data_IF_454588206812
#
_entry.id   IF_454588206812
#
_cell.length_a   1.000
_cell.length_b   1.000
_cell.length_c   1.000
_cell.angle_alpha   90.00
_cell.angle_beta   90.00
_cell.angle_gamma   90.00
#
_symmetry.space_group_name_H-M   'P 1'
#
loop_
_entity.id
_entity.type
_entity.pdbx_description
1 polymer ?
#
# COMPACT_ATOMS: atom_id res chain seq x y z
N UNK A 1 -31.80 -13.22 5.28
CA UNK A 1 -30.81 -12.12 5.69
C UNK A 1 -29.95 -12.52 7.09
N UNK A 2 -28.70 -13.01 7.26
CA UNK A 2 -27.77 -12.98 8.42
C UNK A 2 -26.77 -11.79 8.57
N UNK A 3 -27.01 -12.01 10.08
CA UNK A 3 -26.36 -10.50 10.57
C UNK A 3 -25.06 -10.67 10.14
N UNK A 4 -24.63 -8.89 10.72
CA UNK A 4 -22.87 -8.51 10.08
C UNK A 4 -22.32 -9.27 11.68
N UNK A 5 -21.21 -10.11 10.86
CA UNK A 5 -19.85 -10.18 11.51
C UNK A 5 -19.85 -8.98 11.63
N UNK A 6 -19.78 -8.10 12.95
CA UNK A 6 -19.09 -7.29 13.57
C UNK A 6 -17.91 -7.57 14.09
N UNK A 7 -16.65 -7.28 13.31
CA UNK A 7 -15.46 -8.19 13.49
C UNK A 7 -14.82 -8.04 15.19
N UNK A 8 -14.88 -9.08 15.65
CA UNK A 8 -13.80 -9.16 16.75
C UNK A 8 -13.17 -7.95 17.33
N UNK A 9 -13.15 -6.94 18.24
CA UNK A 9 -12.33 -5.68 18.15
C UNK A 9 -10.83 -6.06 18.23
N UNK A 10 -9.82 -6.13 18.05
CA UNK A 10 -8.67 -6.16 17.88
C UNK A 10 -7.98 -6.29 19.52
N UNK A 11 -7.21 -7.24 19.89
CA UNK A 11 -6.92 -7.35 21.14
C UNK A 11 -6.27 -6.65 21.69
N UNK A 12 -5.42 -5.37 21.08
CA UNK A 12 -4.84 -4.56 21.22
C UNK A 12 -4.76 -3.40 20.07
N UNK A 13 -5.29 -2.40 19.99
CA UNK A 13 -5.86 -1.16 19.19
C UNK A 13 -4.32 -0.41 19.21
N UNK A 14 -3.41 0.16 19.75
CA UNK A 14 -2.41 0.06 19.91
C UNK A 14 -1.44 -0.74 18.75
N UNK A 15 -1.52 -1.66 18.91
CA UNK A 15 -0.58 -2.92 17.87
C UNK A 15 -1.27 -2.96 16.39
N UNK A 16 -2.19 -2.62 16.22
CA UNK A 16 -3.26 -2.50 15.02
C UNK A 16 -2.34 -1.41 13.75
N UNK A 17 -2.17 -0.07 14.92
CA UNK A 17 -2.32 1.48 14.56
C UNK A 17 -0.83 1.61 13.81
N UNK A 18 -0.16 0.99 15.04
CA UNK A 18 1.48 0.83 14.79
C UNK A 18 2.29 0.08 13.54
N UNK A 19 1.15 -0.92 13.66
CA UNK A 19 1.29 -1.58 12.10
C UNK A 19 0.87 -0.93 11.55
N UNK A 20 -0.34 -0.51 11.16
CA UNK A 20 -0.96 0.07 9.58
C UNK A 20 0.06 1.56 9.26
N UNK A 21 0.38 2.17 10.78
CA UNK A 21 2.01 3.54 10.52
C UNK A 21 2.76 2.87 9.58
N UNK A 22 3.86 1.39 10.43
CA UNK A 22 4.59 1.49 9.73
C UNK A 22 4.27 0.99 7.94
N UNK A 23 3.04 -0.21 7.81
CA UNK A 23 2.98 -0.25 6.61
C UNK A 23 2.43 0.72 5.82
N UNK A 24 1.92 1.60 6.08
CA UNK A 24 2.13 2.42 5.44
C UNK A 24 3.37 3.96 5.03
N UNK A 25 4.44 3.64 6.17
CA UNK A 25 5.92 4.31 6.17
C UNK A 25 6.20 3.74 5.02
N UNK A 26 6.72 2.27 4.81
CA UNK A 26 7.03 1.41 4.01
C UNK A 26 6.37 1.60 2.74
N UNK A 27 4.97 1.48 2.52
CA UNK A 27 4.27 1.78 1.12
C UNK A 27 4.91 3.30 0.75
N UNK A 28 4.88 4.68 1.59
CA UNK A 28 5.33 5.80 0.73
C UNK A 28 7.06 5.94 0.67
N UNK A 29 7.56 5.11 1.78
CA UNK A 29 8.73 4.97 1.34
C UNK A 29 9.47 4.72 -0.21
N UNK A 30 8.65 3.56 -0.26
CA UNK A 30 8.65 2.45 -1.86
C UNK A 30 8.70 3.49 -3.01
N UNK A 31 7.00 3.99 -2.59
CA UNK A 31 6.65 4.95 -4.13
C UNK A 31 7.91 5.98 -4.18
N UNK A 32 7.99 6.86 -3.05
CA UNK A 32 9.36 7.67 -3.59
C UNK A 32 10.58 7.42 -3.93
N UNK A 33 11.08 6.09 -3.67
CA UNK A 33 11.95 5.20 -4.26
C UNK A 33 11.67 5.09 -5.78
N UNK A 34 10.64 4.39 -5.84
CA UNK A 34 10.36 3.84 -7.32
C UNK A 34 10.38 5.59 -8.55
N UNK A 35 9.39 6.67 -7.48
CA UNK A 35 9.72 8.07 -8.38
C UNK A 35 10.87 8.39 -8.59
N UNK A 36 11.44 8.46 -7.73
CA UNK A 36 13.25 8.90 -7.58
C UNK A 36 13.53 8.15 -8.65
N UNK A 37 13.96 6.77 -8.80
CA UNK A 37 14.51 5.58 -9.84
C UNK A 37 14.16 5.95 -11.35
N UNK A 38 12.88 6.48 -11.32
CA UNK A 38 12.19 6.33 -12.76
C UNK A 38 12.21 8.08 -12.92
N UNK A 39 13.03 9.23 -12.39
CA UNK A 39 12.93 10.53 -12.57
C UNK A 39 11.13 10.63 -12.70
N UNK A 40 10.69 10.58 -12.12
CA UNK A 40 8.35 10.62 -12.64
C UNK A 40 8.81 11.22 -11.20
N UNK A 41 7.83 12.83 -11.56
CA UNK A 41 7.51 14.03 -10.87
C UNK A 41 5.87 13.72 -10.94
N UNK A 42 5.57 12.86 -9.78
CA UNK A 42 3.89 12.31 -9.36
C UNK A 42 2.97 12.95 -10.66
N UNK A 43 2.72 14.58 -9.53
CA UNK A 43 2.53 15.33 -10.22
C UNK A 43 2.35 16.03 -11.47
N UNK A 44 3.00 15.95 -12.30
CA UNK A 44 3.10 15.95 -13.60
C UNK A 44 3.20 14.53 -14.53
N UNK A 45 3.21 13.25 -13.58
CA UNK A 45 3.00 11.98 -14.67
C UNK A 45 2.03 12.16 -15.31
N UNK A 46 2.25 11.14 -16.45
CA UNK A 46 0.72 11.20 -17.80
C UNK A 46 0.49 9.76 -16.63
N UNK A 47 -1.15 9.69 -17.55
CA UNK A 47 -1.57 8.65 -16.29
C UNK A 47 -0.59 7.31 -16.81
N UNK A 48 0.01 6.88 -17.94
CA UNK A 48 0.56 5.58 -17.97
C UNK A 48 1.94 5.71 -17.17
N UNK A 49 2.48 7.13 -16.97
CA UNK A 49 3.16 6.40 -16.01
C UNK A 49 3.16 6.66 -14.34
N UNK A 50 1.61 7.27 -13.88
CA UNK A 50 1.16 7.23 -12.97
C UNK A 50 0.54 5.53 -12.79
N UNK A 51 -0.01 4.68 -13.35
CA UNK A 51 -0.10 3.56 -13.11
C UNK A 51 0.90 2.56 -13.44
N UNK A 52 2.15 3.02 -14.21
CA UNK A 52 3.85 2.41 -14.12
C UNK A 52 4.01 2.33 -12.24
N UNK A 53 4.17 3.60 -11.79
CA UNK A 53 4.48 4.04 -10.58
C UNK A 53 3.90 3.30 -9.67
N UNK A 54 2.74 3.09 -9.61
CA UNK A 54 1.44 2.17 -8.61
C UNK A 54 1.88 0.85 -8.74
N UNK A 55 2.10 0.22 -9.53
CA UNK A 55 2.74 -1.15 -9.86
C UNK A 55 3.57 -1.44 -9.37
N UNK A 56 4.55 -0.66 -10.08
CA UNK A 56 6.26 -0.68 -9.36
C UNK A 56 6.08 -0.80 -7.89
N UNK A 57 5.15 0.13 -7.12
CA UNK A 57 5.09 0.48 -5.73
C UNK A 57 4.47 -0.96 -5.06
N UNK A 58 3.34 -0.98 -5.49
CA UNK A 58 2.54 -2.37 -5.24
C UNK A 58 3.42 -3.57 -5.70
N UNK A 59 4.45 -4.08 -6.66
CA UNK A 59 4.94 -5.29 -6.56
C UNK A 59 5.96 -5.10 -5.42
N UNK A 60 6.92 -4.17 -5.67
CA UNK A 60 8.07 -4.08 -4.55
C UNK A 60 8.23 -4.25 -3.01
N UNK A 61 6.99 -3.10 -2.71
CA UNK A 61 6.19 -3.39 -1.49
C UNK A 61 5.40 -5.06 -1.01
N UNK A 62 4.88 -5.46 -1.81
CA UNK A 62 4.87 -6.60 -1.59
C UNK A 62 6.03 -7.30 -1.31
N UNK A 63 6.99 -7.88 -2.51
CA UNK A 63 8.00 -8.63 -1.98
C UNK A 63 8.75 -7.90 -1.12
N UNK A 64 8.99 -6.95 -0.36
CA UNK A 64 9.05 -6.11 1.15
C UNK A 64 8.43 -6.48 1.90
N UNK A 65 7.32 -7.05 2.11
CA UNK A 65 6.74 -7.60 3.14
C UNK A 65 6.11 -8.95 3.08
N UNK A 66 6.80 -9.30 1.77
CA UNK A 66 6.63 -11.51 1.89
C UNK A 66 5.37 -11.79 1.68
N UNK A 67 4.11 -10.33 1.54
CA UNK A 67 3.15 -11.52 1.43
C UNK A 67 2.66 -11.82 -0.53
N UNK A 68 2.04 -12.73 -0.82
CA UNK A 68 1.58 -13.59 -2.03
C UNK A 68 0.96 -12.54 -2.59
N UNK A 69 1.05 -12.39 -4.13
CA UNK A 69 0.86 -12.11 -4.89
C UNK A 69 -1.17 -11.67 -5.00
N UNK A 70 -1.31 -12.92 -4.60
CA UNK A 70 -3.24 -13.25 -4.68
C UNK A 70 -3.68 -12.38 -3.49
N UNK A 71 -3.15 -11.97 -2.21
CA UNK A 71 -3.92 -11.71 -0.51
C UNK A 71 -3.81 -10.04 -0.17
N UNK A 72 -3.58 -9.23 -1.18
CA UNK A 72 -4.11 -8.06 -1.33
C UNK A 72 -4.67 -7.11 -2.25
N UNK A 73 -6.11 -7.82 -1.41
CA UNK A 73 -7.15 -6.57 -1.40
C UNK A 73 -6.45 -5.08 -1.74
N UNK A 74 -6.00 -4.65 -2.60
CA UNK A 74 -5.45 -3.05 -2.18
C UNK A 74 -6.30 -1.67 -2.04
N UNK A 75 -5.97 -1.94 -0.95
CA UNK A 75 -6.44 -0.12 0.72
C UNK A 75 -5.58 0.46 0.10
N UNK A 76 -5.38 1.14 -1.22
CA UNK A 76 -4.07 1.64 -1.07
C UNK A 76 -5.03 2.95 -1.41
N UNK A 77 -4.49 4.07 -1.05
CA UNK A 77 -5.12 5.36 -1.05
C UNK A 77 -5.73 5.87 -2.40
N UNK A 78 -7.19 5.94 -2.98
CA UNK A 78 -7.53 6.34 -3.97
C UNK A 78 -6.70 7.72 -4.55
N UNK A 79 -5.09 8.25 -4.68
CA UNK A 79 -4.59 9.38 -5.25
C UNK A 79 -5.00 9.75 -6.47
#
# INVERSE_FOLDING_TARGET
MAGKIVGRPPENIQEEYWEGQRNSELWYNTFFEICRKYNIQWSKATEKDRDFVTEMTRVTYQNRIGVPKEQIHFFGPRI
#
